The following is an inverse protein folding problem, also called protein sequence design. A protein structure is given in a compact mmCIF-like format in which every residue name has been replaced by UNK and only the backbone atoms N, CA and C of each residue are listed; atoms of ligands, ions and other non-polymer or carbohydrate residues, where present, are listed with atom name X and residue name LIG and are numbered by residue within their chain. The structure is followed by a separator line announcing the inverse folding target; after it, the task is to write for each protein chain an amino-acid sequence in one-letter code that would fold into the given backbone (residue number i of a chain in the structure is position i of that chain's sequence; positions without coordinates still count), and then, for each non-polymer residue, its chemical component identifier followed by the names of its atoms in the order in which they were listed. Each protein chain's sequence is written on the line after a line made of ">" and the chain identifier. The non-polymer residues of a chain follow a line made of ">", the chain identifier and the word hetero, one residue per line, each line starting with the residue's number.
data_IF_800749458250
#
_entry.id   IF_800749458250
#
_cell.length_a   1.000
_cell.length_b   1.000
_cell.length_c   1.000
_cell.angle_alpha   90.00
_cell.angle_beta   90.00
_cell.angle_gamma   90.00
#
_symmetry.space_group_name_H-M   'P 1'
#
loop_
_entity.id
_entity.type
_entity.pdbx_description
1 polymer ?
#
# COMPACT_ATOMS: atom_id res chain seq x y z
N UNK A 1 -30.17 -3.10 -6.57
CA UNK A 1 -28.85 -3.38 -6.50
C UNK A 1 -28.18 -2.55 -5.38
N UNK A 2 -27.34 -2.59 -4.19
CA UNK A 2 -26.85 -2.32 -3.14
C UNK A 2 -25.51 -1.52 -3.34
N UNK A 3 -25.47 -0.18 -4.23
CA UNK A 3 -24.85 0.62 -4.26
C UNK A 3 -24.27 1.39 -3.14
N UNK A 4 -22.38 0.77 -2.50
CA UNK A 4 -22.30 1.43 -1.42
C UNK A 4 -21.92 2.67 -1.84
N UNK A 5 -22.45 3.61 -1.70
CA UNK A 5 -22.60 5.11 -2.08
C UNK A 5 -21.24 5.81 -1.08
N UNK A 6 -20.01 5.03 -1.60
CA UNK A 6 -18.39 5.26 -1.28
C UNK A 6 -18.37 6.67 -2.06
N UNK A 7 -17.81 7.39 -1.25
CA UNK A 7 -17.54 8.98 -1.70
C UNK A 7 -15.67 9.31 -1.64
N UNK A 8 -15.06 9.46 -2.91
CA UNK A 8 -13.83 9.38 -2.61
C UNK A 8 -13.46 10.59 -1.45
N UNK A 9 -13.92 11.57 -1.61
CA UNK A 9 -13.95 12.61 -0.35
C UNK A 9 -13.43 11.68 0.96
N UNK A 10 -14.22 10.95 1.41
CA UNK A 10 -13.60 10.61 2.78
C UNK A 10 -12.31 9.83 3.13
N UNK A 11 -11.51 10.01 1.78
CA UNK A 11 -10.00 10.01 2.11
C UNK A 11 -9.08 11.78 2.52
N UNK A 12 -10.06 12.76 2.76
CA UNK A 12 -9.27 13.70 2.46
C UNK A 12 -8.19 13.83 3.29
N UNK A 13 -8.40 13.21 4.30
CA UNK A 13 -7.49 13.99 5.88
C UNK A 13 -5.96 12.17 5.66
N UNK A 14 -6.62 11.42 4.64
CA UNK A 14 -5.82 10.04 4.74
C UNK A 14 -4.25 10.92 4.03
N UNK A 15 -3.20 10.03 4.93
CA UNK A 15 -1.66 9.98 4.16
C UNK A 15 -1.48 8.86 3.41
N UNK A 16 -0.92 9.54 2.18
CA UNK A 16 -0.77 8.28 1.26
C UNK A 16 0.88 8.22 1.46
N UNK A 17 1.53 6.80 1.56
CA UNK A 17 2.59 6.26 1.34
C UNK A 17 2.84 5.50 -0.33
N UNK A 18 4.11 5.59 -1.01
CA UNK A 18 4.43 5.46 -1.81
C UNK A 18 5.50 4.43 -2.03
N UNK A 19 5.47 3.09 -2.64
CA UNK A 19 7.03 2.45 -2.07
C UNK A 19 7.03 1.99 -3.90
N UNK A 20 8.17 2.93 -3.78
CA UNK A 20 8.77 2.52 -5.24
C UNK A 20 8.51 3.92 -6.03
N UNK A 21 9.35 3.96 -6.95
CA UNK A 21 9.47 5.27 -8.01
C UNK A 21 8.15 5.09 -8.90
N UNK A 22 8.10 3.59 -9.09
CA UNK A 22 6.85 3.40 -10.10
C UNK A 22 5.45 4.04 -9.48
N UNK A 23 5.64 3.23 -8.28
CA UNK A 23 4.58 3.39 -7.77
C UNK A 23 3.87 5.02 -7.77
N UNK A 24 4.69 5.48 -7.12
CA UNK A 24 4.98 6.76 -7.02
C UNK A 24 4.11 7.87 -8.28
N UNK A 25 4.78 7.39 -9.58
CA UNK A 25 4.52 7.64 -10.87
C UNK A 25 3.22 7.42 -10.73
N UNK A 26 2.76 5.99 -10.74
CA UNK A 26 1.07 5.56 -10.89
C UNK A 26 0.01 6.43 -10.76
N UNK A 27 0.39 6.37 -9.15
CA UNK A 27 -0.28 7.23 -8.35
C UNK A 27 -0.54 9.08 -9.14
N UNK A 28 0.65 9.36 -9.38
CA UNK A 28 0.60 10.76 -9.93
C UNK A 28 -0.55 10.96 -10.95
N UNK A 29 -0.26 9.95 -12.53
CA UNK A 29 -1.28 9.15 -12.82
C UNK A 29 -2.43 9.19 -13.01
N UNK A 30 -3.47 8.77 -11.52
CA UNK A 30 -4.66 8.79 -11.16
C UNK A 30 -4.79 9.07 -10.44
N UNK A 31 -4.70 10.86 -10.13
CA UNK A 31 -5.03 11.98 -9.59
C UNK A 31 -4.50 11.98 -8.02
N UNK A 32 -3.15 11.58 -7.85
CA UNK A 32 -2.52 11.19 -6.37
C UNK A 32 -1.52 11.93 -6.62
N UNK A 33 -1.35 13.17 -6.93
CA UNK A 33 -0.27 14.20 -7.71
C UNK A 33 1.52 14.10 -6.89
N UNK A 34 1.36 14.30 -5.32
CA UNK A 34 2.52 14.24 -4.22
C UNK A 34 1.83 13.16 -3.04
N UNK A 35 2.26 11.51 -2.87
CA UNK A 35 2.59 11.22 -1.97
C UNK A 35 3.11 11.68 -0.77
N UNK A 36 2.65 11.75 0.83
CA UNK A 36 3.34 11.92 1.92
C UNK A 36 4.47 11.66 1.86
N UNK A 37 4.76 10.34 1.81
CA UNK A 37 5.85 9.18 1.55
C UNK A 37 6.11 8.58 0.57
N UNK A 38 7.58 8.79 0.02
CA UNK A 38 8.22 8.25 -1.07
C UNK A 38 9.32 7.10 -0.55
N UNK A 39 9.22 5.98 -0.72
CA UNK A 39 10.06 5.00 -0.73
C UNK A 39 10.87 4.79 -1.84
N UNK A 40 11.73 4.92 -2.45
CA UNK A 40 12.56 4.91 -3.75
C UNK A 40 12.90 3.53 -3.56
N UNK A 41 13.55 3.16 -2.74
CA UNK A 41 14.49 1.81 -2.37
C UNK A 41 13.50 0.62 -2.36
N UNK A 42 12.70 -0.18 -2.84
CA UNK A 42 11.85 -1.16 -2.59
C UNK A 42 12.47 -2.15 -1.79
N UNK A 43 12.91 -1.93 -0.72
CA UNK A 43 13.47 -2.78 0.18
C UNK A 43 12.69 -2.35 1.76
N UNK A 44 11.46 -3.25 2.11
CA UNK A 44 10.59 -3.44 3.11
C UNK A 44 11.33 -2.38 4.24
N UNK A 45 12.27 -2.90 4.70
CA UNK A 45 12.86 -2.00 5.75
C UNK A 45 13.58 -0.65 5.27
N UNK A 46 13.04 -0.11 4.23
CA UNK A 46 13.72 1.65 3.87
C UNK A 46 11.78 1.77 4.10
N UNK A 47 11.30 1.43 4.33
CA UNK A 47 9.45 2.00 4.69
C UNK A 47 9.95 2.40 6.48
N UNK A 48 10.08 1.39 7.20
CA UNK A 48 10.46 0.84 8.65
C UNK A 48 11.33 2.06 9.32
N UNK A 49 12.44 2.22 8.58
CA UNK A 49 13.07 3.43 8.71
C UNK A 49 12.55 4.45 8.77
N UNK A 50 11.58 4.81 8.07
CA UNK A 50 10.22 5.89 7.92
C UNK A 50 9.93 6.25 9.57
N UNK A 51 8.86 4.83 10.09
CA UNK A 51 8.28 5.03 11.00
C UNK A 51 9.05 5.07 12.31
N UNK A 52 10.35 5.00 12.13
CA UNK A 52 11.59 5.70 13.34
C UNK A 52 11.54 6.99 13.48
N UNK A 53 11.20 7.79 12.34
CA UNK A 53 11.07 9.23 12.27
C UNK A 53 9.72 9.50 12.52
N UNK A 54 8.56 9.19 12.35
CA UNK A 54 7.53 9.45 11.88
C UNK A 54 6.48 8.45 12.91
N UNK A 55 5.48 8.67 14.47
CA UNK A 55 4.92 8.34 15.50
C UNK A 55 3.82 8.09 14.28
N UNK A 56 3.50 6.43 14.42
CA UNK A 56 2.49 5.72 13.74
C UNK A 56 1.35 5.13 14.54
N UNK A 57 1.86 5.58 15.94
CA UNK A 57 1.44 4.94 16.99
C UNK A 57 -0.37 4.79 17.15
N UNK A 58 -1.23 4.18 17.26
CA UNK A 58 -2.37 3.98 17.01
C UNK A 58 -3.25 4.42 15.47
N UNK A 59 -2.29 4.44 14.43
CA UNK A 59 -2.65 5.07 13.32
C UNK A 59 -3.28 3.82 12.53
N UNK A 60 -4.12 3.57 11.93
CA UNK A 60 -5.14 3.06 10.86
C UNK A 60 -4.32 2.73 9.84
N UNK A 61 -3.75 1.76 9.01
CA UNK A 61 -2.87 1.59 8.09
C UNK A 61 -3.60 0.65 7.13
N UNK A 62 -3.96 1.23 5.80
CA UNK A 62 -4.26 0.28 4.80
C UNK A 62 -3.47 -0.06 4.13
N UNK A 63 -3.32 -1.38 3.66
CA UNK A 63 -2.14 -1.89 2.66
C UNK A 63 -2.90 -2.65 1.41
N UNK A 64 -3.38 -2.17 0.71
CA UNK A 64 -3.22 -3.03 -0.68
C UNK A 64 -2.29 -3.79 -1.29
N UNK A 65 -2.30 -5.15 -1.00
CA UNK A 65 -1.65 -5.98 -1.73
C UNK A 65 -1.08 -6.80 -2.85
N UNK A 66 -0.97 -7.51 -3.58
CA UNK A 66 -1.66 -9.10 -3.88
C UNK A 66 -1.88 -9.75 -3.16
N UNK A 67 -2.48 -11.34 -3.66
CA UNK A 67 -3.36 -12.33 -2.71
C UNK A 67 -1.79 -13.04 -2.33
N UNK A 68 -1.03 -13.62 -3.11
CA UNK A 68 0.17 -14.22 -2.33
C UNK A 68 1.36 -12.91 -2.76
N UNK A 69 1.87 -13.14 -1.48
CA UNK A 69 3.41 -12.26 -1.30
C UNK A 69 3.29 -10.76 -0.97
N UNK A 70 4.25 -10.16 0.03
CA UNK A 70 4.32 -8.78 0.22
C UNK A 70 5.88 -8.34 0.68
N UNK A 71 6.44 -7.42 0.10
CA UNK A 71 7.94 -7.30 0.41
C UNK A 71 7.51 -6.33 1.71
N UNK A 72 6.40 -5.90 2.31
CA UNK A 72 6.48 -5.24 3.49
C UNK A 72 6.36 -6.13 4.84
N UNK A 73 7.00 -5.79 5.63
CA UNK A 73 7.08 -6.94 7.61
C UNK A 73 5.87 -6.17 8.02
N UNK A 74 5.01 -6.54 8.13
CA UNK A 74 3.25 -5.97 8.52
C UNK A 74 3.63 -6.49 10.17
N UNK A 75 4.19 -7.46 10.48
CA UNK A 75 4.22 -7.16 12.60
C UNK A 75 5.20 -6.43 12.78
N UNK A 76 6.31 -6.44 12.15
CA UNK A 76 7.28 -4.89 12.44
C UNK A 76 6.24 -3.48 12.14
N UNK A 77 5.83 -3.17 11.24
CA UNK A 77 4.54 -2.02 11.06
C UNK A 77 3.97 -2.17 12.68
N UNK A 78 3.32 -3.05 12.72
CA UNK A 78 2.31 -3.27 13.96
C UNK A 78 3.16 -3.17 15.54
N UNK A 79 4.48 -3.42 15.41
CA UNK A 79 5.33 -3.22 17.05
C UNK A 79 5.63 -2.07 16.79
N UNK A 80 5.24 -0.81 16.16
CA UNK A 80 5.15 0.56 16.15
C UNK A 80 3.61 0.87 17.14
N UNK A 81 3.28 -0.06 16.91
CA UNK A 81 1.39 0.39 17.29
C UNK A 81 0.77 0.97 16.31
N UNK A 82 0.85 0.78 15.43
CA UNK A 82 0.23 0.83 13.83
C UNK A 82 -1.47 -0.41 14.31
N UNK A 83 -2.09 0.02 14.00
CA UNK A 83 -3.42 -1.07 13.42
C UNK A 83 -3.78 -1.13 11.48
N UNK A 84 -2.85 -2.47 11.55
CA UNK A 84 -2.28 -2.63 9.83
C UNK A 84 -3.79 -3.33 9.73
N UNK A 85 -4.39 -3.28 8.37
CA UNK A 85 -5.62 -3.80 7.45
C UNK A 85 -4.70 -3.85 6.42
N UNK A 86 -4.84 -5.17 5.77
CA UNK A 86 -4.40 -5.69 4.78
C UNK A 86 -5.98 -6.15 3.85
N UNK A 87 -5.46 -5.81 2.51
CA UNK A 87 -6.55 -6.29 1.57
C UNK A 87 -6.08 -6.55 0.27
N UNK A 88 -6.67 -7.88 -0.67
CA UNK A 88 -6.12 -8.52 -1.65
C UNK A 88 -6.65 -7.51 -2.70
N UNK A 89 -5.97 -6.77 -3.42
CA UNK A 89 -6.09 -5.44 -4.43
C UNK A 89 -6.39 -6.52 -5.57
N UNK A 90 -4.81 -7.34 -5.99
CA UNK A 90 -5.38 -7.99 -7.26
C UNK A 90 -4.54 -9.58 -7.28
N UNK A 91 -4.28 -10.56 -8.37
CA UNK A 91 -3.89 -12.13 -8.19
C UNK A 91 -3.28 -12.12 -9.26
N UNK A 92 -1.83 -11.92 -9.17
CA UNK A 92 -1.24 -13.04 -9.97
C UNK A 92 -1.66 -14.49 -10.82
N UNK A 93 -2.14 -14.57 -12.01
CA UNK A 93 -2.51 -15.66 -12.69
C UNK A 93 -1.09 -15.73 -13.91
N UNK A 94 -0.92 -16.85 -14.03
CA UNK A 94 -0.26 -17.22 -15.17
C UNK A 94 -0.84 -17.81 -16.24
N UNK A 95 -0.72 -16.63 -17.63
CA UNK A 95 -1.20 -16.30 -18.57
C UNK A 95 -1.66 -18.34 -19.22
N UNK A 96 -2.55 -18.09 -20.06
CA UNK A 96 -3.10 -19.72 -20.30
C UNK A 96 -2.65 -19.30 -21.77
N UNK A 97 -1.61 -18.91 -22.25
CA UNK A 97 -0.81 -19.11 -23.26
C UNK A 97 0.54 -19.99 -23.15
N UNK A 98 0.76 -20.33 -21.49
CA UNK A 98 1.76 -21.04 -21.19
C UNK A 98 1.83 -22.41 -20.50
N UNK A 99 0.01 -22.93 -20.48
CA UNK A 99 0.28 -24.51 -20.54
C UNK A 99 0.89 -25.12 -21.81
N UNK A 100 1.56 -25.58 -21.41
CA UNK A 100 2.50 -26.63 -22.51
C UNK A 100 1.53 -27.68 -22.77
N UNK A 101 0.94 -27.63 -23.81
CA UNK A 101 0.00 -29.12 -24.74
C UNK A 101 1.38 -30.16 -23.96
#
# INVERSE_FOLDING_TARGET
>A
MNILEYDARAFYNTKIAAIGSFTAEQLKKNGISQPDIIVTKSKGSSLIKKFETINIKNNKILIPKPNIGSSLDIKQIEQYGAKVKTITAYNNKIPNQSKKS
#
